data_IF_219969535211
#
_entry.id   IF_219969535211
#
_cell.length_a   1.000
_cell.length_b   1.000
_cell.length_c   1.000
_cell.angle_alpha   90.00
_cell.angle_beta   90.00
_cell.angle_gamma   90.00
#
_symmetry.space_group_name_H-M   'P 1'
#
loop_
_entity.id
_entity.type
_entity.pdbx_description
1 polymer ?
#
# COMPACT_ATOMS: atom_id res chain seq x y z
N UNK A 1 -14.27 -34.99 -25.51
CA UNK A 1 -13.05 -35.18 -24.22
C UNK A 1 -12.69 -33.41 -24.87
N UNK A 2 -12.78 -33.34 -26.27
CA UNK A 2 -11.91 -31.74 -26.63
C UNK A 2 -12.38 -30.29 -25.58
N UNK A 3 -14.05 -30.36 -24.94
CA UNK A 3 -14.46 -29.68 -25.00
C UNK A 3 -13.72 -29.47 -22.97
N UNK A 4 -13.61 -30.69 -22.46
CA UNK A 4 -13.17 -30.22 -20.99
C UNK A 4 -11.59 -29.85 -21.65
N UNK A 5 -10.40 -30.12 -21.93
CA UNK A 5 -9.83 -29.63 -21.95
C UNK A 5 -9.58 -28.09 -21.91
N UNK A 6 -10.56 -27.77 -23.58
CA UNK A 6 -10.29 -26.18 -23.39
C UNK A 6 -10.99 -25.54 -21.84
N UNK A 7 -12.01 -26.09 -21.59
CA UNK A 7 -12.40 -25.41 -20.09
C UNK A 7 -11.57 -25.20 -19.42
N UNK A 8 -10.47 -26.32 -19.18
CA UNK A 8 -9.60 -26.52 -18.03
C UNK A 8 -8.68 -25.38 -18.53
N UNK A 9 -8.19 -24.64 -19.64
CA UNK A 9 -7.26 -23.95 -20.15
C UNK A 9 -7.91 -22.59 -19.92
N UNK A 10 -9.16 -22.34 -20.30
CA UNK A 10 -9.80 -21.18 -20.04
C UNK A 10 -9.73 -20.65 -18.28
N UNK A 11 -10.15 -21.40 -17.72
CA UNK A 11 -10.28 -21.36 -15.96
C UNK A 11 -8.44 -21.08 -15.68
N UNK A 12 -7.81 -21.71 -16.11
CA UNK A 12 -6.37 -21.48 -15.70
C UNK A 12 -5.76 -20.48 -15.98
N UNK A 13 -6.12 -19.99 -17.16
CA UNK A 13 -6.32 -18.26 -17.84
C UNK A 13 -6.79 -17.31 -17.23
N UNK A 14 -8.25 -17.83 -17.01
CA UNK A 14 -9.07 -16.75 -15.91
C UNK A 14 -8.32 -16.08 -14.29
N UNK A 15 -7.96 -17.72 -13.80
CA UNK A 15 -7.81 -17.60 -12.49
C UNK A 15 -6.21 -16.90 -12.47
N UNK A 16 -5.29 -16.87 -13.17
CA UNK A 16 -3.98 -16.68 -13.34
C UNK A 16 -3.97 -14.61 -13.85
N UNK A 17 -5.07 -14.35 -14.83
CA UNK A 17 -5.43 -12.77 -14.86
C UNK A 17 -5.62 -12.01 -13.58
N UNK A 18 -6.96 -12.70 -12.72
CA UNK A 18 -7.31 -12.36 -11.68
C UNK A 18 -6.43 -12.23 -10.78
N UNK A 19 -5.53 -13.51 -10.29
CA UNK A 19 -4.54 -13.09 -9.73
C UNK A 19 -3.61 -11.82 -9.83
N UNK A 20 -2.94 -11.41 -11.12
CA UNK A 20 -2.53 -11.09 -11.88
C UNK A 20 -2.90 -9.44 -11.47
N UNK A 21 -4.15 -9.35 -12.00
CA UNK A 21 -5.04 -7.96 -11.25
C UNK A 21 -5.38 -7.58 -9.96
N UNK A 22 -4.77 -8.68 -8.86
CA UNK A 22 -4.98 -8.88 -7.71
C UNK A 22 -3.79 -8.23 -6.76
N UNK A 23 -2.70 -8.53 -7.18
CA UNK A 23 -1.31 -8.29 -7.22
C UNK A 23 -0.75 -7.21 -7.44
N UNK A 24 -1.17 -6.51 -8.58
CA UNK A 24 -0.79 -5.29 -8.97
C UNK A 24 -1.62 -4.47 -8.45
N UNK A 25 -2.93 -4.68 -8.30
CA UNK A 25 -4.03 -3.63 -7.19
C UNK A 25 -3.07 -3.42 -5.87
N UNK A 26 -3.09 -4.75 -5.01
CA UNK A 26 -1.86 -4.79 -3.68
C UNK A 26 -0.68 -3.86 -4.30
N UNK A 27 0.02 -4.21 -4.99
CA UNK A 27 1.40 -3.55 -4.73
C UNK A 27 0.77 -1.91 -5.31
N UNK A 28 -0.01 -1.52 -5.77
CA UNK A 28 0.23 0.31 -6.28
C UNK A 28 -1.13 0.50 -5.23
N UNK A 29 -1.69 -0.04 -4.08
CA UNK A 29 -3.51 0.71 -3.41
C UNK A 29 -2.21 1.22 -2.10
N UNK A 30 -2.79 2.28 -1.41
CA UNK A 30 -1.84 3.02 -0.11
C UNK A 30 -2.42 2.61 1.03
N UNK A 31 -3.60 1.33 1.43
CA UNK A 31 -4.34 0.81 2.31
C UNK A 31 -3.63 -0.30 2.69
N UNK A 32 -2.26 -0.70 2.91
CA UNK A 32 -1.94 -2.16 3.60
C UNK A 32 -1.82 -1.76 4.61
N UNK A 33 -1.85 -1.30 5.38
CA UNK A 33 -2.41 -0.83 7.03
C UNK A 33 -2.79 0.39 6.83
N UNK A 34 -4.57 0.52 7.92
CA UNK A 34 -4.80 1.44 8.24
C UNK A 34 -4.94 1.54 9.67
N UNK A 35 -4.21 2.59 10.32
CA UNK A 35 -4.43 2.76 11.66
C UNK A 35 -4.60 4.08 12.24
N UNK A 36 -4.55 4.62 13.46
CA UNK A 36 -4.29 5.48 13.95
C UNK A 36 -3.01 5.74 15.52
N UNK A 37 -1.97 6.78 15.15
CA UNK A 37 -1.44 6.99 15.48
C UNK A 37 -1.64 8.06 16.98
N UNK A 38 -1.29 8.26 18.27
CA UNK A 38 -1.23 9.14 19.00
C UNK A 38 0.27 9.68 18.71
N UNK A 39 -0.35 11.35 18.49
CA UNK A 39 0.68 12.38 18.50
C UNK A 39 0.67 13.39 19.69
N UNK A 40 1.35 13.94 19.59
CA UNK A 40 0.48 15.33 20.67
C UNK A 40 0.21 16.04 20.05
N UNK A 41 -0.80 17.10 20.53
CA UNK A 41 -1.09 18.44 20.31
C UNK A 41 -0.64 19.13 19.38
N UNK A 42 -1.11 20.28 18.65
CA UNK A 42 -0.52 21.30 17.85
C UNK A 42 -1.18 22.46 19.07
N UNK A 43 0.04 23.39 18.45
CA UNK A 43 -0.57 24.52 19.30
C UNK A 43 -1.43 25.60 18.14
N UNK A 44 -2.68 26.70 19.25
CA UNK A 44 -3.96 26.11 18.55
C UNK A 44 -3.13 27.74 17.56
N UNK A 45 -3.54 27.77 16.42
CA UNK A 45 -3.97 28.77 15.20
C UNK A 45 -5.14 29.24 15.14
N UNK A 46 -5.44 30.42 14.24
CA UNK A 46 -6.31 31.46 13.65
C UNK A 46 -7.35 30.58 12.85
N UNK A 47 -6.62 29.19 12.65
CA UNK A 47 -7.70 28.44 11.70
C UNK A 47 -7.97 27.35 12.26
N UNK A 48 -7.53 26.93 13.31
CA UNK A 48 -7.95 25.76 14.04
C UNK A 48 -8.21 26.12 15.64
N UNK A 49 -9.45 25.82 15.95
CA UNK A 49 -9.42 26.40 17.14
C UNK A 49 -10.05 24.68 17.95
N UNK A 50 -10.09 24.03 17.45
CA UNK A 50 -10.56 22.39 18.21
C UNK A 50 -9.34 21.48 18.09
N UNK A 51 -9.15 20.32 18.91
CA UNK A 51 -8.14 19.70 19.53
C UNK A 51 -6.44 19.96 19.03
N UNK A 52 -6.62 21.27 19.58
CA UNK A 52 -4.88 22.11 19.73
C UNK A 52 -4.84 22.78 21.46
N UNK A 53 -3.33 23.10 21.77
CA UNK A 53 -3.15 23.09 22.82
C UNK A 53 -2.83 24.75 22.74
N UNK A 54 -3.90 25.51 23.72
CA UNK A 54 -3.64 27.09 23.54
C UNK A 54 -2.95 27.26 24.88
N UNK A 55 -1.65 27.85 24.68
CA UNK A 55 -1.08 27.94 25.70
C UNK A 55 -1.47 29.86 26.28
N UNK A 56 -2.28 30.29 25.64
CA UNK A 56 -2.21 31.73 26.00
C UNK A 56 -1.47 32.52 25.89
N UNK A 57 -0.63 32.89 24.80
CA UNK A 57 0.30 33.77 24.42
C UNK A 57 -0.92 35.03 24.18
N UNK A 58 -0.55 36.03 25.57
CA UNK A 58 -0.97 37.27 25.12
C UNK A 58 0.01 37.62 23.86
N UNK A 59 -0.13 38.05 23.06
CA UNK A 59 1.32 38.31 22.21
C UNK A 59 1.19 40.19 22.64
N UNK A 60 0.43 40.67 23.92
CA UNK A 60 0.84 41.59 24.86
C UNK A 60 1.59 41.51 26.04
N UNK A 61 1.88 40.67 26.28
CA UNK A 61 2.39 40.43 27.53
C UNK A 61 3.26 39.30 27.48
N UNK A 62 4.99 38.94 27.09
CA UNK A 62 5.49 37.80 27.59
C UNK A 62 5.86 36.93 29.12
N UNK A 63 5.63 37.88 29.80
CA UNK A 63 5.60 37.79 31.40
C UNK A 63 4.27 37.43 32.06
N UNK A 64 3.01 36.85 31.17
CA UNK A 64 2.29 35.85 32.19
C UNK A 64 2.05 34.68 31.50
N UNK A 65 2.60 33.62 32.12
CA UNK A 65 2.87 32.02 32.47
C UNK A 65 1.01 31.72 32.18
N UNK A 66 0.97 31.22 30.89
CA UNK A 66 -0.34 30.81 31.28
C UNK A 66 -0.22 28.97 30.98
N UNK A 67 -1.01 28.42 32.31
CA UNK A 67 -0.52 27.19 32.60
C UNK A 67 -1.99 26.12 31.73
N UNK A 68 -1.65 25.43 30.87
CA UNK A 68 -2.48 24.19 30.27
C UNK A 68 -2.66 23.47 31.32
N UNK A 69 -3.99 23.17 31.92
CA UNK A 69 -4.43 22.17 32.75
C UNK A 69 -5.10 20.66 31.76
N UNK A 70 -4.47 20.76 30.49
CA UNK A 70 -4.26 19.44 29.78
C UNK A 70 -3.41 18.82 30.33
N UNK A 71 -3.70 17.19 31.14
CA UNK A 71 -2.75 16.38 32.20
C UNK A 71 -2.71 14.70 31.45
N UNK A 72 -1.39 14.28 31.59
CA UNK A 72 -1.58 13.07 30.69
C UNK A 72 -2.01 12.68 29.52
N UNK A 73 -2.87 11.76 29.24
CA UNK A 73 -3.28 11.54 27.41
C UNK A 73 -4.09 12.69 27.12
N UNK A 74 -4.50 13.60 27.72
CA UNK A 74 -5.44 14.91 27.12
C UNK A 74 -4.72 15.28 26.09
N UNK A 75 -2.73 15.40 26.11
CA UNK A 75 -2.00 16.16 25.43
C UNK A 75 -2.24 15.57 24.33
N UNK A 76 -2.78 14.79 23.32
CA UNK A 76 -2.51 13.56 22.61
C UNK A 76 -3.70 13.44 21.60
N UNK A 77 -3.55 13.72 20.41
CA UNK A 77 -4.92 13.58 19.42
C UNK A 77 -4.09 12.45 18.51
N UNK A 78 -4.99 11.60 18.00
CA UNK A 78 -5.15 10.48 17.31
C UNK A 78 -5.47 10.50 16.00
N UNK A 79 -3.92 10.93 14.77
CA UNK A 79 -4.08 11.14 13.79
C UNK A 79 -4.52 9.72 12.87
N UNK A 80 -5.47 9.93 12.22
CA UNK A 80 -5.50 8.52 11.34
C UNK A 80 -4.11 8.56 10.09
N UNK A 81 -3.86 7.54 9.76
CA UNK A 81 -3.32 7.45 8.76
C UNK A 81 -3.19 6.07 7.94
N UNK A 82 -2.88 6.07 6.44
CA UNK A 82 -3.14 4.68 5.80
C UNK A 82 -1.49 4.26 5.06
N UNK A 83 -1.06 3.21 5.25
CA UNK A 83 0.49 2.91 4.47
C UNK A 83 -0.40 2.19 3.32
N UNK A 84 0.76 2.26 2.24
CA UNK A 84 1.17 1.38 1.14
C UNK A 84 2.17 1.01 0.96
N UNK A 85 3.13 0.44 0.15
CA UNK A 85 4.13 0.13 -0.59
C UNK A 85 5.19 1.12 -0.60
N UNK A 86 4.68 2.44 -0.84
CA UNK A 86 5.22 3.35 -1.92
C UNK A 86 4.90 4.95 -1.03
N UNK A 87 3.94 5.19 -0.72
CA UNK A 87 3.03 6.09 0.08
C UNK A 87 2.67 5.93 1.52
N UNK A 88 3.07 6.92 2.78
CA UNK A 88 1.82 6.58 3.60
C UNK A 88 1.25 8.37 3.74
N UNK A 89 0.42 8.51 3.91
CA UNK A 89 -0.32 9.21 4.23
C UNK A 89 -1.04 9.60 5.27
N UNK A 90 -1.02 10.58 5.99
CA UNK A 90 -1.45 10.51 7.47
C UNK A 90 -2.22 12.32 7.25
N UNK A 91 -3.77 11.92 8.19
CA UNK A 91 -4.26 13.15 8.66
C UNK A 91 -3.77 14.46 8.69
N UNK A 92 -3.13 15.62 8.35
CA UNK A 92 -2.70 16.94 8.34
C UNK A 92 -3.58 17.24 9.44
N UNK A 93 -2.35 17.78 10.43
CA UNK A 93 -2.26 18.72 11.56
C UNK A 93 -2.70 20.07 11.37
N UNK A 94 -2.45 20.75 10.29
CA UNK A 94 -2.54 22.08 10.56
C UNK A 94 -3.45 23.12 9.29
N UNK A 95 -4.18 21.71 8.27
CA UNK A 95 -4.63 21.97 7.26
C UNK A 95 -5.79 20.84 6.84
N UNK A 96 -6.67 21.24 6.39
CA UNK A 96 -7.75 20.33 6.02
C UNK A 96 -6.88 19.05 5.12
N UNK A 97 -6.93 18.14 4.94
CA UNK A 97 -6.30 17.13 3.97
C UNK A 97 -5.80 15.92 4.50
N UNK A 98 -5.06 15.57 3.39
CA UNK A 98 -3.92 14.67 4.14
C UNK A 98 -2.40 15.19 3.33
N UNK A 99 -1.66 14.96 4.31
CA UNK A 99 0.28 14.87 3.84
C UNK A 99 0.50 13.53 3.70
N UNK A 100 0.39 13.11 2.46
CA UNK A 100 1.54 12.40 2.24
C UNK A 100 3.08 12.12 1.73
N UNK A 101 3.55 11.16 1.87
CA UNK A 101 5.44 11.44 2.26
C UNK A 101 5.81 9.03 1.44
N UNK A 102 7.01 9.25 1.20
CA UNK A 102 7.40 8.13 0.59
C UNK A 102 7.79 7.14 1.96
N UNK A 103 7.44 5.99 2.46
CA UNK A 103 7.49 4.96 2.85
C UNK A 103 8.80 4.89 3.42
N UNK A 104 9.31 4.64 2.43
CA UNK A 104 10.76 5.16 2.49
C UNK A 104 11.95 5.90 3.39
N UNK A 105 11.29 7.34 3.67
CA UNK A 105 11.48 7.76 4.32
C UNK A 105 11.13 7.85 6.15
N UNK A 106 9.66 6.94 5.88
CA UNK A 106 9.36 6.79 7.14
C UNK A 106 10.22 5.80 8.34
N UNK A 107 10.73 4.76 7.66
CA UNK A 107 11.40 3.70 7.91
C UNK A 107 12.70 4.18 8.64
N UNK A 108 13.17 4.23 10.11
CA UNK A 108 14.50 3.65 10.36
C UNK A 108 15.23 3.42 9.99
N UNK A 109 16.42 3.76 9.92
CA UNK A 109 18.05 3.27 8.55
C UNK A 109 18.24 1.78 9.11
N UNK A 110 17.71 1.60 10.43
CA UNK A 110 18.25 0.22 10.56
C UNK A 110 17.26 -1.22 9.95
N UNK A 111 15.95 -0.67 9.83
CA UNK A 111 15.18 -1.72 9.23
C UNK A 111 14.44 -1.41 7.28
N UNK A 112 15.44 -0.16 6.94
CA UNK A 112 15.35 -0.01 5.24
C UNK A 112 15.45 -1.54 4.69
N UNK A 113 16.82 -2.16 5.26
CA UNK A 113 17.33 -3.24 4.02
C UNK A 113 15.19 -4.01 4.14
N UNK A 114 15.02 -4.19 5.22
CA UNK A 114 13.93 -5.67 5.35
C UNK A 114 12.69 -5.24 4.14
N UNK A 115 12.73 -3.47 4.37
CA UNK A 115 11.69 -3.01 3.56
C UNK A 115 11.80 -3.09 2.03
N UNK A 116 13.32 -3.38 1.59
CA UNK A 116 13.72 -3.45 0.38
C UNK A 116 14.08 -5.06 0.09
N UNK A 117 13.86 -6.03 0.90
CA UNK A 117 13.44 -7.40 0.21
C UNK A 117 12.05 -7.00 0.37
N UNK A 118 11.42 -6.88 1.01
CA UNK A 118 9.77 -6.96 0.68
C UNK A 118 9.43 -6.57 -0.37
N UNK A 119 9.97 -5.38 -1.04
CA UNK A 119 9.67 -4.64 -2.01
C UNK A 119 10.13 -5.70 -3.71
N UNK A 120 12.02 -5.82 -3.45
CA UNK A 120 11.93 -6.86 -4.33
C UNK A 120 11.20 -8.24 -4.57
N UNK A 121 11.02 -8.80 -3.02
CA UNK A 121 9.93 -10.03 -3.63
C UNK A 121 9.15 -9.93 -4.52
N UNK A 122 8.00 -9.11 -4.03
CA UNK A 122 6.71 -8.73 -4.75
C UNK A 122 6.85 -8.56 -6.37
N UNK A 123 8.15 -7.79 -6.30
CA UNK A 123 8.55 -7.47 -7.36
C UNK A 123 8.22 -8.39 -8.55
N UNK A 124 9.51 -9.52 -8.18
CA UNK A 124 9.36 -10.75 -8.06
C UNK A 124 8.57 -11.38 -8.73
N UNK A 125 7.64 -11.82 -7.98
CA UNK A 125 6.27 -12.56 -7.79
C UNK A 125 5.22 -11.72 -8.67
N UNK A 126 5.02 -10.42 -9.29
CA UNK A 126 4.36 -9.68 -10.68
C UNK A 126 5.30 -10.63 -11.49
N UNK A 127 6.61 -10.06 -11.57
CA UNK A 127 7.43 -10.63 -12.95
C UNK A 127 7.06 -12.10 -13.22
N UNK A 128 7.02 -13.04 -11.97
CA UNK A 128 6.45 -14.34 -12.84
C UNK A 128 5.25 -14.51 -13.07
N UNK A 129 4.59 -14.29 -12.19
CA UNK A 129 2.61 -14.32 -12.64
C UNK A 129 2.59 -13.49 -14.29
N UNK A 130 3.53 -12.53 -14.61
CA UNK A 130 3.16 -12.14 -15.66
C UNK A 130 3.82 -12.60 -17.24
N UNK A 131 5.20 -13.58 -16.49
CA UNK A 131 5.99 -14.12 -17.47
C UNK A 131 4.66 -16.14 -17.77
N UNK A 132 4.28 -15.95 -16.17
CA UNK A 132 3.66 -17.29 -16.47
C UNK A 132 2.26 -17.55 -16.92
N UNK A 133 1.39 -15.74 -17.15
CA UNK A 133 0.57 -15.72 -17.82
C UNK A 133 0.64 -15.11 -19.09
N UNK A 134 1.83 -14.66 -19.57
CA UNK A 134 2.02 -14.83 -20.79
C UNK A 134 2.80 -16.32 -21.81
N UNK A 135 3.18 -16.58 -20.76
CA UNK A 135 2.91 -18.48 -21.67
C UNK A 135 1.56 -19.10 -21.47
N UNK A 136 0.83 -18.85 -20.93
CA UNK A 136 -0.03 -19.98 -21.17
C UNK A 136 -1.11 -18.85 -21.99
N UNK A 137 -1.31 -17.76 -22.47
CA UNK A 137 -1.71 -17.01 -23.89
C UNK A 137 -1.04 -17.42 -24.98
N UNK A 138 0.41 -17.86 -24.92
CA UNK A 138 1.24 -18.28 -26.11
C UNK A 138 0.66 -20.04 -26.28
N UNK A 139 0.32 -20.40 -25.28
CA UNK A 139 -0.02 -21.80 -25.52
C UNK A 139 -1.44 -21.75 -25.93
N UNK A 140 -2.37 -20.76 -25.53
CA UNK A 140 -3.46 -20.42 -25.69
C UNK A 140 -3.58 -20.37 -27.67
N UNK A 141 -2.93 -19.23 -28.00
CA UNK A 141 -2.93 -19.19 -29.62
C UNK A 141 -2.09 -20.09 -30.39
N UNK A 142 -1.25 -20.73 -29.83
CA UNK A 142 -0.88 -21.64 -30.63
C UNK A 142 -1.95 -23.01 -30.62
N UNK A 143 -2.28 -23.25 -29.70
CA UNK A 143 -2.89 -24.73 -29.94
C UNK A 143 -4.81 -23.73 -30.82
N UNK A 144 -4.57 -22.94 -30.92
CA UNK A 144 -5.62 -22.35 -32.03
C UNK A 144 -5.63 -21.97 -33.42
N UNK A 145 -4.34 -22.09 -33.50
CA UNK A 145 -3.61 -21.46 -34.40
C UNK A 145 -2.93 -22.77 -35.15
N UNK A 146 -2.66 -23.67 -34.31
CA UNK A 146 -2.05 -25.01 -35.32
C UNK A 146 -2.45 -26.13 -34.48
N UNK A 147 -3.59 -26.80 -35.41
CA UNK A 147 -4.48 -27.97 -35.32
C UNK A 147 -3.11 -29.53 -34.88
N UNK A 148 -2.15 -28.85 -35.34
CA UNK A 148 -1.03 -30.10 -35.84
C UNK A 148 0.35 -30.17 -34.35
N UNK A 149 0.12 -29.72 -33.27
CA UNK A 149 1.94 -30.16 -32.24
C UNK A 149 0.97 -30.28 -30.68
N UNK A 150 0.28 -31.23 -30.94
CA UNK A 150 -0.14 -32.06 -29.64
C UNK A 150 1.03 -32.46 -28.73
N UNK A 151 1.93 -31.48 -28.29
CA UNK A 151 3.41 -31.92 -28.13
C UNK A 151 3.99 -30.81 -26.57
N UNK A 152 4.00 -29.68 -26.96
CA UNK A 152 4.44 -28.99 -25.39
C UNK A 152 3.59 -28.57 -24.71
N UNK A 153 3.29 -29.97 -23.64
CA UNK A 153 3.92 -30.18 -22.10
C UNK A 153 4.29 -29.28 -21.29
N UNK A 154 4.41 -27.70 -21.72
CA UNK A 154 4.78 -27.45 -20.42
C UNK A 154 3.74 -26.81 -19.42
N UNK A 155 4.99 -27.50 -18.46
CA UNK A 155 3.98 -27.13 -16.84
C UNK A 155 4.50 -26.00 -16.63
N UNK A 156 3.44 -25.38 -17.20
CA UNK A 156 3.81 -23.66 -16.25
C UNK A 156 3.40 -23.44 -14.60
N UNK A 157 3.05 -24.44 -14.32
CA UNK A 157 2.94 -25.09 -12.94
C UNK A 157 4.32 -25.10 -12.18
N UNK A 158 5.59 -25.69 -13.26
CA UNK A 158 6.77 -26.08 -12.49
C UNK A 158 7.58 -25.06 -12.28
N UNK A 159 7.19 -23.78 -12.78
CA UNK A 159 8.08 -22.01 -12.65
C UNK A 159 7.08 -21.32 -11.66
N UNK A 160 6.61 -21.63 -10.65
CA UNK A 160 5.82 -20.78 -9.65
C UNK A 160 6.58 -21.59 -8.11
#
# INVERSE_FOLDING_TARGET
MKTTRKCRALLSVSMNLLALFFSITAFITTYWCVGTQRVPKPKCTKLRTHNCIDYGVNETDPKVVVYSWETGDDRFLFRQFHTGIWFSCAENIHDEGEKCRSFIDLAPASERGVLWLSVVSEMLYIVLLIVGFSLMCLELVHSSTSNMIDGLKLNAFAAI
#
